data_IF_327262813253
#
_entry.id   IF_327262813253
#
_cell.length_a   1.000
_cell.length_b   1.000
_cell.length_c   1.000
_cell.angle_alpha   90.00
_cell.angle_beta   90.00
_cell.angle_gamma   90.00
#
_symmetry.space_group_name_H-M   'P 1'
#
loop_
_entity.id
_entity.type
_entity.pdbx_description
1 polymer ?
#
# COMPACT_ATOMS: atom_id res chain seq x y z
N UNK A 1 -8.70 8.71 42.14
CA UNK A 1 -8.26 9.27 41.04
C UNK A 1 -7.25 9.26 40.06
N UNK A 2 -5.77 9.49 40.52
CA UNK A 2 -4.80 8.75 39.60
C UNK A 2 -5.29 7.50 39.31
N UNK A 3 -5.52 6.28 39.75
CA UNK A 3 -5.98 5.07 38.59
C UNK A 3 -6.68 5.01 37.81
N UNK A 4 -7.81 5.46 38.07
CA UNK A 4 -9.13 5.86 37.37
C UNK A 4 -8.78 6.69 36.10
N UNK A 5 -7.81 7.85 36.15
CA UNK A 5 -7.09 8.44 34.78
C UNK A 5 -6.11 7.59 34.12
N UNK A 6 -5.50 6.92 34.37
CA UNK A 6 -4.56 5.85 34.25
C UNK A 6 -5.60 4.93 32.96
N UNK A 7 -6.36 4.21 33.80
CA UNK A 7 -7.46 3.54 33.17
C UNK A 7 -8.44 4.03 31.94
N UNK A 8 -8.88 4.78 32.52
CA UNK A 8 -9.47 5.97 31.16
C UNK A 8 -9.11 6.49 29.74
N UNK A 9 -7.26 6.54 30.20
CA UNK A 9 -6.33 7.12 28.95
C UNK A 9 -5.96 5.49 28.54
N UNK A 10 -5.91 4.36 29.52
CA UNK A 10 -5.60 2.72 28.42
C UNK A 10 -7.23 2.48 27.98
N UNK A 11 -8.23 2.90 28.30
CA UNK A 11 -9.22 2.94 27.35
C UNK A 11 -9.46 3.30 26.29
N UNK A 12 -9.36 4.78 26.12
CA UNK A 12 -9.38 5.88 25.07
C UNK A 12 -7.85 5.63 24.04
N UNK A 13 -6.92 4.86 24.88
CA UNK A 13 -5.96 4.31 23.19
C UNK A 13 -6.42 2.66 23.23
N UNK A 14 -7.41 2.19 22.98
CA UNK A 14 -7.20 1.28 22.86
C UNK A 14 -9.09 1.15 21.29
N UNK A 15 -8.93 2.21 21.03
CA UNK A 15 -10.10 2.74 19.57
C UNK A 15 -9.50 3.24 18.62
N UNK A 16 -8.12 2.64 18.59
CA UNK A 16 -7.33 3.80 16.92
C UNK A 16 -5.97 2.43 16.60
N UNK A 17 -6.71 1.04 16.38
CA UNK A 17 -5.82 0.25 15.67
C UNK A 17 -6.33 0.40 14.29
N UNK A 18 -5.98 1.16 13.25
CA UNK A 18 -5.47 1.35 11.45
C UNK A 18 -5.03 -0.61 11.89
N UNK A 19 -5.71 -1.21 11.37
CA UNK A 19 -4.96 -2.88 11.41
C UNK A 19 -3.75 -2.70 9.68
N UNK A 20 -2.98 -2.84 10.22
CA UNK A 20 -2.05 -3.25 9.40
C UNK A 20 -2.52 -4.27 8.42
N UNK A 21 -3.34 -4.28 7.58
CA UNK A 21 -3.98 -5.56 7.12
C UNK A 21 -4.46 -5.64 5.37
N UNK A 22 -4.08 -4.43 4.72
CA UNK A 22 -4.29 -4.22 3.70
C UNK A 22 -3.37 -5.09 2.53
N UNK A 23 -3.96 -5.36 1.48
CA UNK A 23 -2.86 -6.07 0.95
C UNK A 23 -3.49 -5.65 -0.62
N UNK A 24 -2.29 -5.39 -1.10
CA UNK A 24 -2.31 -5.02 -2.67
C UNK A 24 -1.40 -5.87 -3.23
N UNK A 25 -1.94 -6.27 -4.63
CA UNK A 25 -1.34 -6.82 -5.74
C UNK A 25 -1.28 -6.50 -7.14
N UNK A 26 -0.26 -6.31 -7.77
CA UNK A 26 -0.15 -6.01 -9.03
C UNK A 26 0.39 -7.36 -9.57
N UNK A 27 -0.74 -7.56 -11.46
CA UNK A 27 -0.36 -8.26 -12.03
C UNK A 27 0.09 -7.77 -13.51
N UNK A 28 1.18 -8.04 -13.87
CA UNK A 28 1.36 -7.59 -15.33
C UNK A 28 0.68 -7.95 -16.45
N UNK A 29 0.96 -7.19 -17.37
CA UNK A 29 -0.22 -7.84 -18.60
C UNK A 29 0.07 -9.31 -19.57
N UNK A 30 1.16 -10.12 -19.63
CA UNK A 30 1.29 -11.46 -19.68
C UNK A 30 1.56 -12.21 -18.46
N UNK A 31 1.43 -12.10 -17.33
CA UNK A 31 1.02 -12.73 -16.80
C UNK A 31 -0.80 -13.26 -16.65
N UNK A 32 -1.31 -12.37 -17.20
CA UNK A 32 -2.89 -12.47 -16.97
C UNK A 32 -3.45 -13.57 -18.37
N UNK A 33 -4.73 -14.07 -17.66
CA UNK A 33 -5.52 -15.00 -19.09
C UNK A 33 -5.81 -14.04 -20.38
N UNK A 34 -5.68 -12.92 -20.30
CA UNK A 34 -6.69 -12.00 -21.57
C UNK A 34 -5.84 -10.73 -21.96
N UNK A 35 -4.54 -10.37 -21.24
CA UNK A 35 -3.94 -9.76 -21.37
C UNK A 35 -4.10 -8.35 -20.82
N UNK A 36 -4.76 -8.07 -19.58
CA UNK A 36 -5.04 -7.24 -19.05
C UNK A 36 -4.19 -6.81 -17.78
N UNK A 37 -3.83 -5.37 -17.54
CA UNK A 37 -3.22 -5.15 -16.20
C UNK A 37 -4.36 -5.74 -15.15
N UNK A 38 -3.50 -5.61 -13.90
CA UNK A 38 -4.48 -6.20 -12.49
C UNK A 38 -4.08 -5.06 -11.78
N UNK A 39 -4.74 -4.32 -10.98
CA UNK A 39 -4.58 -3.57 -9.69
C UNK A 39 -5.78 -4.24 -8.88
N UNK A 40 -5.23 -4.75 -7.72
CA UNK A 40 -6.41 -5.02 -6.77
C UNK A 40 -5.69 -4.54 -5.29
N UNK A 41 -6.53 -4.45 -4.24
CA UNK A 41 -6.71 -3.78 -3.08
C UNK A 41 -7.27 -4.48 -2.19
N UNK A 42 -7.31 -5.04 -0.87
CA UNK A 42 -8.12 -5.11 0.57
C UNK A 42 -7.90 -4.33 1.06
N UNK A 43 -8.94 -3.21 1.74
CA UNK A 43 -8.90 -2.03 2.11
C UNK A 43 -9.69 -2.07 3.85
N UNK A 44 -8.52 -2.79 4.55
CA UNK A 44 -8.85 -3.38 5.92
C UNK A 44 -9.09 -2.20 7.10
N UNK A 45 -10.30 -1.69 7.31
CA UNK A 45 -10.35 -1.07 8.14
C UNK A 45 -11.62 0.01 7.97
N UNK A 46 -12.03 0.63 8.86
CA UNK A 46 -13.28 1.41 9.45
C UNK A 46 -13.03 2.67 8.46
N UNK A 47 -12.67 2.32 6.91
CA UNK A 47 -13.23 3.64 6.07
C UNK A 47 -14.16 4.14 5.01
N UNK A 48 -14.56 5.33 4.41
CA UNK A 48 -15.65 5.54 3.77
C UNK A 48 -15.88 4.56 2.31
N UNK A 49 -16.58 3.76 2.65
CA UNK A 49 -17.43 2.83 1.42
C UNK A 49 -18.00 3.10 0.77
N UNK A 50 -17.93 4.46 0.45
CA UNK A 50 -19.25 4.89 -0.83
C UNK A 50 -18.68 5.07 -1.90
N UNK A 51 -19.41 4.57 -3.00
CA UNK A 51 -18.76 4.77 -4.34
C UNK A 51 -19.01 6.23 -4.37
N UNK A 52 -18.25 7.06 -4.94
CA UNK A 52 -17.94 8.59 -5.28
C UNK A 52 -17.11 8.81 -6.75
N UNK A 53 -18.64 9.18 -7.76
CA UNK A 53 -17.99 9.71 -8.75
C UNK A 53 -17.69 10.83 -9.00
N UNK A 54 -16.53 11.45 -8.96
CA UNK A 54 -16.40 13.11 -9.08
C UNK A 54 -16.29 13.39 -10.54
N UNK A 55 -16.87 14.53 -10.85
CA UNK A 55 -17.17 14.57 -12.76
C UNK A 55 -15.50 15.52 -12.60
N UNK A 56 -15.41 15.36 -13.91
CA UNK A 56 -14.35 16.31 -14.85
C UNK A 56 -15.01 18.00 -14.80
N UNK A 57 -13.98 19.09 -14.54
CA UNK A 57 -13.88 19.77 -14.43
C UNK A 57 -12.92 21.18 -14.90
N UNK A 58 -13.18 22.27 -15.73
CA UNK A 58 -12.35 23.24 -16.01
C UNK A 58 -12.26 24.29 -14.77
N UNK A 59 -10.81 24.85 -14.76
CA UNK A 59 -10.89 25.94 -14.02
C UNK A 59 -9.76 27.11 -14.62
N UNK A 60 -10.25 28.10 -13.78
CA UNK A 60 -10.05 29.35 -13.88
C UNK A 60 -8.11 29.31 -13.96
N UNK A 61 -7.55 30.22 -14.97
CA UNK A 61 -5.98 30.19 -14.67
C UNK A 61 -5.76 30.90 -13.45
N UNK A 62 -4.74 30.40 -12.97
CA UNK A 62 -3.75 30.86 -11.68
C UNK A 62 -4.89 30.69 -10.80
N UNK A 63 -6.13 30.10 -10.60
CA UNK A 63 -6.90 29.36 -9.34
C UNK A 63 -6.37 28.59 -8.44
N UNK A 64 -6.25 28.00 -7.25
CA UNK A 64 -5.66 27.23 -6.59
C UNK A 64 -6.53 26.17 -5.90
N UNK A 65 -6.31 25.07 -5.26
CA UNK A 65 -7.27 24.42 -5.03
C UNK A 65 -6.69 23.60 -3.89
N UNK A 66 -7.58 23.36 -2.80
CA UNK A 66 -7.29 22.83 -1.40
C UNK A 66 -6.87 21.01 -1.28
N UNK A 67 -5.62 21.40 -0.23
CA UNK A 67 -5.18 20.19 0.12
C UNK A 67 -6.51 20.05 1.37
N UNK A 68 -6.72 18.28 0.78
CA UNK A 68 -7.79 18.02 2.25
C UNK A 68 -6.76 16.57 3.57
N UNK A 69 -7.04 16.74 3.98
CA UNK A 69 -7.19 15.23 4.97
C UNK A 69 -8.73 14.95 5.61
N UNK A 70 -8.51 13.31 5.99
CA UNK A 70 -9.86 12.75 5.99
C UNK A 70 -10.51 12.52 4.98
N UNK A 71 -10.01 12.62 3.77
CA UNK A 71 -10.71 11.93 2.59
C UNK A 71 -11.51 10.56 2.23
N UNK A 72 -10.15 10.31 3.04
CA UNK A 72 -10.82 8.55 3.23
C UNK A 72 -11.66 8.31 4.58
N UNK A 73 -12.10 9.25 4.87
CA UNK A 73 -12.79 9.17 6.28
C UNK A 73 -14.49 10.05 6.08
N UNK A 74 -14.41 11.04 5.11
CA UNK A 74 -15.37 11.81 4.86
C UNK A 74 -17.03 11.29 5.42
N UNK A 75 -16.98 10.39 5.07
CA UNK A 75 -18.83 10.09 5.90
C UNK A 75 -19.14 10.49 6.91
N UNK A 76 -18.01 10.28 8.19
CA UNK A 76 -18.29 10.35 9.52
C UNK A 76 -17.05 11.00 10.13
N UNK A 77 -16.30 12.31 9.29
CA UNK A 77 -15.37 13.13 9.75
C UNK A 77 -15.15 14.09 8.71
N UNK A 78 -15.32 15.36 9.69
CA UNK A 78 -15.02 16.41 8.26
C UNK A 78 -13.98 16.48 7.73
N UNK A 79 -14.24 17.37 6.59
CA UNK A 79 -12.28 17.24 5.99
C UNK A 79 -11.91 18.66 6.92
N UNK A 80 -10.54 18.30 6.62
CA UNK A 80 -9.58 19.29 7.54
C UNK A 80 -8.86 20.25 5.75
N UNK A 81 -8.53 21.09 5.76
CA UNK A 81 -7.83 21.80 4.69
C UNK A 81 -6.93 21.93 5.46
N UNK A 82 -5.96 21.63 4.54
CA UNK A 82 -3.90 21.45 5.25
C UNK A 82 -2.72 22.42 4.70
N UNK A 83 -3.70 22.72 3.35
CA UNK A 83 -3.01 23.78 2.50
C UNK A 83 -3.93 23.97 1.28
N UNK A 84 -2.82 24.57 -0.13
CA UNK A 84 -3.49 24.84 -1.44
C UNK A 84 -2.49 24.94 -2.30
N UNK A 85 -2.41 24.73 -3.15
CA UNK A 85 -1.77 24.23 -4.52
C UNK A 85 -2.33 24.99 -5.90
N UNK A 86 -1.24 25.52 -6.36
CA UNK A 86 -1.81 25.72 -8.00
C UNK A 86 -2.63 24.69 -8.94
N UNK A 87 -3.79 25.36 -8.88
CA UNK A 87 -4.76 24.44 -9.81
C UNK A 87 -4.60 24.56 -11.54
N UNK A 88 -4.82 22.89 -12.22
CA UNK A 88 -4.69 22.47 -13.06
C UNK A 88 -5.83 23.37 -14.17
N UNK A 89 -5.92 23.58 -15.43
CA UNK A 89 -6.95 23.92 -16.34
C UNK A 89 -8.17 23.18 -16.61
N UNK A 90 -7.92 21.60 -16.61
CA UNK A 90 -8.50 20.86 -16.55
C UNK A 90 -8.61 19.61 -15.49
N UNK A 91 -9.86 18.96 -14.99
CA UNK A 91 -9.28 18.14 -14.31
C UNK A 91 -10.39 16.90 -14.80
N UNK A 92 -9.52 15.12 -15.20
CA UNK A 92 -10.34 14.37 -15.42
C UNK A 92 -11.31 13.64 -14.20
N UNK A 93 -12.64 13.31 -15.23
CA UNK A 93 -13.28 12.41 -13.78
C UNK A 93 -12.75 11.20 -13.13
N UNK A 94 -13.22 10.79 -11.86
CA UNK A 94 -12.45 10.16 -11.35
C UNK A 94 -13.33 9.64 -10.03
N UNK A 95 -12.95 8.17 -9.59
CA UNK A 95 -13.89 7.25 -9.03
C UNK A 95 -12.90 7.52 -7.59
N UNK A 96 -13.65 7.45 -6.34
CA UNK A 96 -13.30 7.11 -5.02
C UNK A 96 -14.21 6.31 -4.13
N UNK A 97 -13.36 4.76 -4.06
CA UNK A 97 -14.34 4.38 -2.61
C UNK A 97 -13.58 4.39 -1.69
N UNK A 98 -13.02 3.94 -0.77
CA UNK A 98 -12.68 4.21 0.69
C UNK A 98 -10.87 4.80 -0.02
N UNK A 99 -10.62 4.71 -1.07
CA UNK A 99 -9.39 5.29 -1.39
C UNK A 99 -9.75 6.04 -2.95
N UNK A 100 -8.87 6.58 -3.52
CA UNK A 100 -9.07 7.03 -4.77
C UNK A 100 -8.72 6.14 -5.51
N UNK A 101 -9.57 5.83 -6.59
CA UNK A 101 -9.04 4.12 -6.83
C UNK A 101 -8.87 4.80 -8.52
N UNK A 102 -9.56 5.29 -9.48
CA UNK A 102 -9.44 5.28 -10.99
C UNK A 102 -10.24 6.45 -11.79
N UNK A 103 -9.44 6.46 -12.91
CA UNK A 103 -10.19 7.58 -13.57
C UNK A 103 -10.56 7.45 -15.06
N UNK A 104 -11.22 8.20 -15.61
CA UNK A 104 -11.70 7.99 -16.72
C UNK A 104 -10.67 8.10 -18.43
N UNK A 105 -9.21 7.88 -17.73
CA UNK A 105 -7.96 7.70 -18.72
C UNK A 105 -8.06 5.96 -18.59
N UNK A 106 -8.28 5.36 -17.63
CA UNK A 106 -7.47 4.14 -17.17
C UNK A 106 -6.36 3.92 -16.06
N UNK A 107 -6.42 4.97 -15.78
CA UNK A 107 -5.26 4.79 -14.25
C UNK A 107 -5.75 4.34 -13.35
N UNK A 108 -5.65 3.72 -12.20
CA UNK A 108 -5.84 2.79 -11.21
C UNK A 108 -4.75 2.93 -10.07
N UNK A 109 -5.27 2.29 -8.97
CA UNK A 109 -4.33 2.71 -8.22
C UNK A 109 -5.30 1.95 -6.61
N UNK A 110 -4.08 1.19 -6.36
CA UNK A 110 -4.85 0.43 -4.83
C UNK A 110 -3.12 1.02 -3.67
N UNK A 111 -4.04 0.84 -2.61
CA UNK A 111 -2.69 1.57 -1.63
C UNK A 111 -2.91 0.44 -0.17
N UNK A 112 -1.40 0.51 0.45
CA UNK A 112 -1.51 0.08 1.69
C UNK A 112 -0.24 0.49 2.50
N UNK A 113 -0.40 0.69 3.60
CA UNK A 113 0.30 1.47 4.61
C UNK A 113 1.62 0.19 4.89
N UNK A 114 3.17 0.83 4.51
CA UNK A 114 3.88 -0.34 4.94
C UNK A 114 4.94 -0.22 5.92
N UNK A 115 4.47 1.00 6.85
CA UNK A 115 5.27 1.40 7.90
C UNK A 115 6.27 2.61 7.54
N UNK A 116 7.89 2.39 8.10
CA UNK A 116 8.94 2.98 7.75
C UNK A 116 9.89 3.15 9.20
N UNK A 117 11.14 3.79 8.97
CA UNK A 117 12.02 3.94 10.33
C UNK A 117 11.56 4.86 10.77
N UNK A 118 11.70 5.33 12.18
CA UNK A 118 10.81 6.13 12.85
C UNK A 118 11.53 7.38 12.69
N UNK A 119 12.81 7.76 11.96
CA UNK A 119 13.33 8.90 11.69
C UNK A 119 12.41 9.43 10.49
N UNK A 120 11.59 8.74 9.60
CA UNK A 120 11.21 8.74 8.78
C UNK A 120 9.18 9.86 8.76
N UNK A 121 9.08 9.93 10.47
CA UNK A 121 7.65 9.95 10.50
C UNK A 121 7.54 11.82 10.16
N UNK A 122 6.73 11.49 10.08
CA UNK A 122 6.22 13.33 8.99
C UNK A 122 5.87 14.50 9.82
N UNK A 123 6.36 15.27 9.44
CA UNK A 123 5.99 17.18 9.72
C UNK A 123 4.69 17.57 9.90
N UNK A 124 4.05 18.09 10.79
CA UNK A 124 3.28 18.70 11.02
C UNK A 124 2.57 19.56 9.71
N UNK A 125 3.56 20.34 9.55
CA UNK A 125 3.58 20.91 8.37
C UNK A 125 4.04 20.56 7.26
N UNK A 126 3.68 19.64 6.81
CA UNK A 126 3.90 18.98 5.25
C UNK A 126 2.14 18.41 5.23
N UNK A 127 1.80 18.66 4.05
CA UNK A 127 0.53 18.98 3.19
C UNK A 127 -0.49 18.12 3.03
N UNK A 128 0.66 16.97 2.27
CA UNK A 128 0.46 16.06 1.04
C UNK A 128 0.33 14.55 1.58
N UNK A 129 -0.77 14.47 1.86
CA UNK A 129 -1.42 12.70 2.07
C UNK A 129 -1.21 11.77 1.42
N UNK A 130 -1.44 10.43 1.40
CA UNK A 130 -1.57 9.46 0.44
C UNK A 130 -2.82 9.62 -0.66
N UNK A 131 -3.86 9.88 0.41
CA UNK A 131 -4.86 9.83 -0.37
C UNK A 131 -5.02 11.51 -1.44
N UNK A 132 -4.76 12.52 -0.50
CA UNK A 132 -4.33 13.59 -1.65
C UNK A 132 -3.77 13.66 -2.71
N UNK A 133 -2.81 12.62 -2.66
CA UNK A 133 -1.82 13.25 -4.00
C UNK A 133 -2.45 11.77 -4.91
N UNK A 134 -2.99 10.65 -4.32
CA UNK A 134 -3.85 9.78 -5.17
C UNK A 134 -4.92 10.26 -6.35
N UNK A 135 -6.04 11.39 -5.64
CA UNK A 135 -6.73 12.16 -5.84
C UNK A 135 -6.03 13.12 -6.65
N UNK A 136 -5.19 14.06 -6.35
CA UNK A 136 -4.48 15.05 -7.33
C UNK A 136 -3.99 13.78 -9.02
N UNK A 137 -3.23 12.87 -8.84
CA UNK A 137 -2.73 12.13 -9.77
C UNK A 137 -4.06 11.57 -10.77
N UNK A 138 -5.05 11.07 -10.10
CA UNK A 138 -6.46 10.50 -10.84
C UNK A 138 -6.73 11.86 -11.74
N UNK A 139 -6.69 12.89 -11.13
CA UNK A 139 -7.56 14.51 -11.39
C UNK A 139 -6.75 14.93 -13.08
N UNK A 140 -5.30 14.33 -12.77
CA UNK A 140 -4.59 15.00 -13.40
C UNK A 140 -3.12 14.31 -14.73
N UNK A 141 -3.68 13.25 -14.76
CA UNK A 141 -2.65 12.47 -15.34
C UNK A 141 -3.49 11.29 -15.97
N UNK A 142 -2.94 10.42 -17.16
CA UNK A 142 -3.32 9.58 -18.38
C UNK A 142 -2.75 7.94 -18.01
N UNK A 143 -1.41 8.39 -17.03
CA UNK A 143 -1.10 7.20 -17.61
C UNK A 143 0.18 7.20 -16.33
N UNK A 144 0.35 5.71 -15.62
CA UNK A 144 1.06 4.83 -14.28
C UNK A 144 2.43 5.79 -13.88
N UNK A 145 3.19 6.08 -15.11
CA UNK A 145 4.65 6.48 -14.92
C UNK A 145 4.28 8.35 -14.72
N UNK A 146 2.96 8.72 -15.16
CA UNK A 146 2.87 10.61 -14.88
C UNK A 146 2.25 10.83 -13.66
N UNK A 147 1.50 9.66 -13.05
CA UNK A 147 1.01 9.69 -11.74
C UNK A 147 2.23 9.42 -10.32
N UNK A 148 3.15 8.41 -10.94
CA UNK A 148 4.62 8.70 -10.25
C UNK A 148 5.12 9.76 -9.83
N UNK A 149 5.93 10.26 -11.26
CA UNK A 149 6.09 11.76 -11.03
C UNK A 149 5.67 12.72 -10.71
N UNK A 150 4.16 13.31 -11.07
CA UNK A 150 3.12 13.91 -10.34
C UNK A 150 3.45 13.83 -8.67
N UNK A 151 2.81 12.76 -7.88
CA UNK A 151 2.73 12.79 -6.86
C UNK A 151 4.06 12.37 -6.04
N UNK A 152 4.75 12.04 -6.73
CA UNK A 152 6.50 11.93 -6.38
C UNK A 152 7.04 13.70 -6.22
N UNK A 153 7.04 14.47 -7.09
CA UNK A 153 6.90 15.79 -7.30
C UNK A 153 6.48 16.70 -6.18
N UNK A 154 5.06 16.78 -6.07
CA UNK A 154 3.95 17.43 -5.32
C UNK A 154 4.48 16.36 -3.57
N UNK A 155 5.10 15.62 -3.56
CA UNK A 155 5.52 15.46 -2.14
C UNK A 155 6.89 15.85 -1.29
N UNK A 156 7.51 15.80 -2.44
CA UNK A 156 8.81 16.57 -2.48
C UNK A 156 8.99 18.34 -2.37
N UNK A 157 7.80 18.44 -2.99
CA UNK A 157 7.52 20.15 -2.88
C UNK A 157 7.04 20.50 -2.11
N UNK A 158 5.86 19.89 -1.32
CA UNK A 158 5.00 20.19 -0.18
C UNK A 158 5.34 19.39 1.05
N UNK A 159 5.87 18.76 1.21
CA UNK A 159 6.17 17.59 2.30
C UNK A 159 4.94 16.24 2.26
N UNK A 160 5.51 15.33 2.53
CA UNK A 160 4.59 14.16 2.61
C UNK A 160 4.00 14.21 4.28
N UNK A 161 2.80 13.80 4.29
CA UNK A 161 2.14 13.90 5.66
C UNK A 161 1.57 12.13 5.76
N UNK A 162 2.31 11.85 6.62
CA UNK A 162 1.29 10.56 7.30
C UNK A 162 0.26 10.25 7.11
N UNK A 163 -0.61 9.11 6.32
CA UNK A 163 -2.00 9.39 6.96
C UNK A 163 -2.55 7.93 7.94
N UNK A 164 -1.95 6.81 8.48
CA UNK A 164 -1.98 6.02 8.95
C UNK A 164 -0.38 5.75 10.09
N UNK A 165 0.60 5.13 9.50
CA UNK A 165 2.12 4.97 9.84
C UNK A 165 3.31 4.99 9.24
N UNK A 166 3.93 6.07 8.86
CA UNK A 166 4.79 6.68 8.10
C UNK A 166 4.90 6.57 6.72
N UNK A 167 5.58 5.59 6.46
CA UNK A 167 5.14 5.49 4.64
C UNK A 167 4.04 4.43 3.89
N UNK A 168 3.41 4.82 3.32
CA UNK A 168 2.42 4.05 2.31
C UNK A 168 2.92 3.60 1.03
N UNK A 169 2.26 2.72 0.22
CA UNK A 169 3.08 1.91 -1.05
C UNK A 169 1.22 2.08 -1.66
N UNK A 170 1.86 2.23 -3.30
CA UNK A 170 0.85 2.25 -4.07
C UNK A 170 1.03 1.21 -5.24
N UNK A 171 -0.35 0.62 -5.48
CA UNK A 171 0.01 -0.24 -7.23
C UNK A 171 -0.86 0.45 -8.07
N UNK A 172 0.05 1.22 -9.05
CA UNK A 172 -0.09 2.20 -9.97
C UNK A 172 -0.21 1.64 -11.30
N UNK A 173 -1.60 1.53 -12.13
CA UNK A 173 -1.65 0.73 -12.89
C UNK A 173 -2.49 1.71 -14.37
N UNK A 174 -1.67 1.09 -15.62
CA UNK A 174 -2.67 1.81 -16.81
C UNK A 174 -2.77 0.41 -17.53
N UNK A 175 -3.60 0.63 -18.67
CA UNK A 175 -3.89 0.03 -19.96
C UNK A 175 -2.86 -1.16 -20.25
N UNK A 176 -1.30 -0.77 -19.94
CA UNK A 176 -0.29 -1.00 -20.46
C UNK A 176 1.03 -1.62 -19.26
N UNK A 177 1.05 -1.34 -18.08
CA UNK A 177 1.54 -1.25 -17.17
C UNK A 177 1.67 -1.20 -15.80
N UNK A 178 2.12 -2.07 -14.64
CA UNK A 178 1.81 -1.84 -13.29
C UNK A 178 2.46 -1.35 -12.81
N UNK A 179 2.86 -0.83 -11.68
CA UNK A 179 4.17 -0.19 -10.72
C UNK A 179 3.62 -0.42 -10.02
N UNK A 180 4.98 -0.55 -8.68
CA UNK A 180 4.62 -0.37 -7.13
C UNK A 180 5.44 1.07 -6.63
N UNK A 181 4.94 2.16 -6.08
CA UNK A 181 5.51 3.40 -5.38
C UNK A 181 5.19 3.14 -3.52
N UNK A 182 6.72 3.38 -3.26
CA UNK A 182 6.87 3.62 -1.56
C UNK A 182 6.84 4.94 -1.35
N UNK A 183 6.53 5.46 -0.37
CA UNK A 183 6.46 7.03 -0.09
C UNK A 183 6.53 7.06 1.59
N UNK A 184 7.55 8.20 1.87
CA UNK A 184 8.47 8.33 3.06
C UNK A 184 8.77 10.21 3.32
N UNK A 185 8.33 10.13 4.32
CA UNK A 185 8.61 11.42 5.03
C UNK A 185 10.41 11.85 5.35
N UNK A 186 10.27 12.86 5.52
CA UNK A 186 11.81 13.37 5.38
C UNK A 186 11.99 13.58 6.90
N UNK A 187 11.54 13.62 8.02
CA UNK A 187 11.14 13.94 9.56
C UNK A 187 10.62 14.71 10.00
N UNK A 188 10.42 14.78 11.42
CA UNK A 188 8.79 15.36 11.99
C UNK A 188 9.80 17.10 11.95
N UNK A 189 10.89 17.45 11.95
CA UNK A 189 11.55 18.66 12.00
C UNK A 189 11.50 19.58 10.36
N UNK A 190 11.10 18.53 9.38
CA UNK A 190 11.21 19.42 8.16
C UNK A 190 9.88 20.28 8.10
N UNK A 191 10.18 21.49 7.21
CA UNK A 191 9.64 22.38 7.21
C UNK A 191 9.26 22.90 5.42
N UNK A 192 8.39 24.15 5.48
CA UNK A 192 8.17 24.29 4.00
C UNK A 192 9.16 25.47 3.54
N UNK A 193 10.29 24.92 2.22
CA UNK A 193 11.66 25.79 2.07
C UNK A 193 12.83 24.79 2.99
N UNK A 194 12.43 24.07 3.90
CA UNK A 194 13.84 23.27 4.33
C UNK A 194 14.65 22.30 3.52
N UNK A 195 13.96 22.11 2.17
CA UNK A 195 14.55 21.49 1.11
C UNK A 195 13.31 20.26 0.46
N UNK A 196 13.84 18.69 0.50
CA UNK A 196 12.91 18.21 -0.58
C UNK A 196 12.14 17.65 0.66
N UNK A 197 10.92 17.47 0.78
CA UNK A 197 9.46 17.44 2.16
C UNK A 197 9.37 15.58 1.85
N UNK A 198 10.29 15.01 0.90
CA UNK A 198 9.97 13.38 0.57
C UNK A 198 10.82 12.47 0.37
N UNK A 199 11.10 10.92 0.64
CA UNK A 199 11.38 10.34 0.25
C UNK A 199 10.71 9.23 -0.88
N UNK A 200 11.32 8.74 -2.11
CA UNK A 200 10.18 7.85 -2.93
C UNK A 200 10.73 7.45 -3.77
N UNK A 201 10.33 5.72 -4.03
CA UNK A 201 10.71 5.29 -5.66
C UNK A 201 9.62 4.33 -5.67
N UNK A 202 10.04 3.83 -7.43
CA UNK A 202 8.78 2.97 -7.84
C UNK A 202 9.70 2.05 -8.69
N UNK A 203 9.55 0.91 -8.92
CA UNK A 203 9.39 -0.23 -9.50
C UNK A 203 8.72 -0.69 -10.00
N UNK A 204 8.44 -1.17 -11.49
CA UNK A 204 7.69 -1.28 -12.48
C UNK A 204 7.33 -3.21 -12.46
N UNK A 205 6.32 -3.94 -12.16
CA UNK A 205 6.43 -5.07 -11.92
C UNK A 205 6.37 -5.47 -13.51
N UNK A 206 7.58 -6.23 -13.52
CA UNK A 206 7.39 -6.97 -15.17
C UNK A 206 6.43 -7.60 -15.76
N UNK A 207 5.92 -7.56 -17.14
CA UNK A 207 5.03 -7.43 -17.76
C UNK A 207 4.31 -9.49 -17.19
N UNK A 208 5.31 -10.71 -17.06
CA UNK A 208 4.83 -11.64 -16.96
C UNK A 208 5.00 -12.20 -15.49
N UNK A 209 5.04 -11.17 -14.32
CA UNK A 209 5.11 -11.23 -12.98
C UNK A 209 3.79 -10.61 -12.27
N UNK A 210 3.67 -11.01 -11.11
CA UNK A 210 2.69 -10.85 -9.59
C UNK A 210 3.72 -10.04 -8.83
N UNK A 211 3.44 -8.80 -8.23
CA UNK A 211 3.97 -8.79 -7.10
C UNK A 211 2.68 -8.56 -6.24
N UNK A 212 3.24 -8.66 -4.82
CA UNK A 212 2.10 -8.27 -3.51
C UNK A 212 2.77 -7.37 -2.36
N UNK A 213 1.96 -7.19 -2.10
CA UNK A 213 2.41 -5.80 -0.83
C UNK A 213 1.38 -6.44 0.47
N UNK A 214 2.04 -6.75 1.74
CA UNK A 214 1.13 -6.88 2.68
C UNK A 214 1.97 -6.18 4.02
N UNK A 215 1.48 -4.51 3.63
CA UNK A 215 1.95 -3.97 4.84
C UNK A 215 3.74 -4.21 5.73
N UNK A 216 4.41 -4.41 4.21
CA UNK A 216 5.88 -4.26 4.61
C UNK A 216 6.87 -3.60 3.48
N UNK A 217 7.90 -3.01 3.28
CA UNK A 217 8.37 -2.63 2.06
C UNK A 217 9.20 -3.39 1.76
N UNK A 218 8.96 -3.84 0.29
CA UNK A 218 9.48 -4.42 -0.85
C UNK A 218 10.73 -4.00 -1.88
N UNK A 219 10.51 -2.81 -1.89
CA UNK A 219 11.74 -2.27 -2.80
C UNK A 219 13.39 -2.84 -2.19
N UNK A 220 13.89 -3.58 -2.89
CA UNK A 220 15.07 -4.17 -2.73
C UNK A 220 16.68 -3.11 -2.67
N UNK A 221 17.49 -4.05 -3.28
CA UNK A 221 18.66 -3.33 -2.97
C UNK A 221 18.98 -2.26 -4.19
N UNK A 222 19.26 -1.08 -4.32
CA UNK A 222 19.53 -0.19 -5.10
C UNK A 222 21.03 0.35 -5.35
N UNK A 223 21.96 0.30 -6.34
CA UNK A 223 23.04 0.40 -6.56
C UNK A 223 23.68 1.99 -6.45
N UNK A 224 24.15 2.06 -5.56
CA UNK A 224 24.81 3.70 -5.46
C UNK A 224 25.31 4.39 -6.19
N UNK A 225 25.85 3.50 -7.18
CA UNK A 225 26.40 3.85 -8.37
C UNK A 225 25.66 4.60 -9.88
N UNK A 226 24.40 3.46 -9.87
CA UNK A 226 23.51 3.41 -11.09
C UNK A 226 22.72 3.88 -10.78
N UNK A 227 22.01 4.08 -9.09
CA UNK A 227 20.40 4.49 -8.67
C UNK A 227 19.64 3.54 -9.38
N UNK A 228 20.34 2.40 -9.60
CA UNK A 228 19.45 1.21 -9.86
C UNK A 228 19.21 0.09 -9.15
N UNK A 229 17.96 -1.11 -9.14
CA UNK A 229 18.01 -2.21 -8.51
C UNK A 229 18.85 -3.07 -9.52
N UNK A 230 19.88 -4.21 -8.96
CA UNK A 230 20.41 -5.50 -9.63
C UNK A 230 19.61 -5.63 -10.76
N UNK A 231 19.81 -5.38 -11.84
CA UNK A 231 18.72 -6.38 -13.09
C UNK A 231 17.88 -6.07 -13.60
N UNK A 232 17.34 -4.12 -12.72
CA UNK A 232 16.28 -3.82 -13.45
C UNK A 232 16.90 -2.62 -14.52
N UNK A 233 15.83 -1.92 -15.59
CA UNK A 233 15.92 -1.34 -16.51
C UNK A 233 16.19 0.06 -15.70
N UNK A 234 17.02 1.12 -16.56
CA UNK A 234 16.38 2.53 -16.12
C UNK A 234 14.80 2.58 -16.39
N UNK A 235 14.14 1.94 -17.61
CA UNK A 235 12.95 2.58 -17.76
C UNK A 235 11.72 1.77 -16.78
N UNK A 236 12.34 0.84 -15.65
CA UNK A 236 11.48 0.17 -14.62
C UNK A 236 11.98 0.58 -13.65
N UNK A 237 12.41 1.37 -13.50
CA UNK A 237 12.86 2.05 -11.89
C UNK A 237 12.91 3.62 -12.15
N UNK A 238 11.73 4.10 -11.15
CA UNK A 238 11.84 5.84 -10.46
C UNK A 238 11.93 5.62 -9.43
N UNK A 239 13.33 6.88 -9.25
CA UNK A 239 13.87 7.05 -7.39
C UNK A 239 13.93 8.85 -7.27
N UNK A 240 13.78 9.48 -6.26
CA UNK A 240 13.80 10.77 -5.95
C UNK A 240 15.28 11.37 -5.67
N UNK A 241 15.64 12.11 -6.51
CA UNK A 241 17.36 12.35 -6.49
C UNK A 241 17.53 12.89 -4.68
N UNK A 242 17.08 13.34 -4.38
CA UNK A 242 17.13 13.26 -2.53
C UNK A 242 17.19 12.45 -1.73
N UNK A 243 16.72 10.78 -2.31
CA UNK A 243 16.32 9.49 -1.70
C UNK A 243 17.70 10.00 -0.32
N UNK A 244 19.45 9.44 -1.26
CA UNK A 244 20.52 9.47 -0.28
C UNK A 244 20.75 10.54 0.51
N UNK A 245 20.88 11.78 0.73
CA UNK A 245 20.77 12.35 1.13
C UNK A 245 20.47 12.74 2.50
N UNK A 246 18.81 12.29 2.28
CA UNK A 246 17.65 12.45 3.43
C UNK A 246 18.11 11.43 4.00
N UNK A 247 18.31 10.02 3.45
CA UNK A 247 18.70 8.90 4.66
C UNK A 247 19.98 9.71 5.63
N UNK A 248 20.96 9.83 5.20
CA UNK A 248 21.83 10.58 5.30
C UNK A 248 21.69 11.73 6.40
N UNK A 249 20.81 12.56 6.39
CA UNK A 249 20.37 13.55 7.20
C UNK A 249 19.63 13.06 8.43
N UNK A 250 18.78 11.77 8.07
CA UNK A 250 17.81 11.47 8.87
C UNK A 250 18.51 10.56 10.08
N UNK A 251 19.71 10.04 9.16
CA UNK A 251 20.72 9.28 10.41
C UNK A 251 20.65 8.20 9.99
N UNK A 252 19.72 7.67 8.41
CA UNK A 252 19.58 6.19 8.41
C UNK A 252 20.50 5.27 7.42
N UNK A 253 21.61 5.91 6.97
CA UNK A 253 22.56 5.62 6.03
C UNK A 253 23.73 6.50 6.41
N UNK A 254 25.11 6.15 6.43
CA UNK A 254 26.45 6.78 7.09
C UNK A 254 26.74 6.82 5.95
N UNK A 255 27.06 8.28 5.14
CA UNK A 255 28.26 8.63 4.04
C UNK A 255 29.73 7.87 3.88
N UNK A 256 29.84 7.12 2.69
CA UNK A 256 30.50 6.59 2.35
C UNK A 256 30.91 5.10 3.39
N UNK A 257 29.70 4.53 3.87
CA UNK A 257 29.22 3.39 4.39
C UNK A 257 29.71 2.42 2.89
N UNK A 258 30.00 1.13 3.02
CA UNK A 258 30.51 -0.18 1.83
C UNK A 258 29.19 -1.02 2.55
N UNK A 259 28.80 -1.45 1.43
CA UNK A 259 27.77 -2.38 1.22
C UNK A 259 26.42 -1.73 0.44
N UNK A 260 25.18 -2.48 0.66
CA UNK A 260 24.01 -2.45 -0.58
C UNK A 260 23.36 -1.75 0.34
N UNK A 261 22.91 -0.71 -0.24
CA UNK A 261 21.69 0.01 -0.02
C UNK A 261 20.54 -0.69 -0.44
N UNK A 262 20.40 -1.23 0.95
CA UNK A 262 18.91 -2.21 0.60
C UNK A 262 17.57 -1.11 1.04
N UNK A 263 16.47 -0.83 0.45
CA UNK A 263 15.81 0.27 0.27
C UNK A 263 15.04 0.05 1.47
N UNK A 264 14.21 -1.29 1.76
CA UNK A 264 13.51 -1.63 2.86
C UNK A 264 14.34 -1.71 3.96
N UNK A 265 15.31 -1.83 4.08
CA UNK A 265 15.95 -2.48 5.34
C UNK A 265 16.35 -1.14 6.15
N UNK A 266 17.03 0.25 5.06
CA UNK A 266 16.82 1.29 5.51
C UNK A 266 15.75 2.47 6.25
N UNK A 267 15.11 2.68 5.08
CA UNK A 267 14.12 3.61 5.02
C UNK A 267 12.92 2.64 5.67
N UNK A 268 12.43 1.12 4.85
CA UNK A 268 10.80 0.90 5.03
C UNK A 268 10.82 0.03 6.38
N UNK A 269 9.97 -0.68 6.15
CA UNK A 269 9.77 -1.75 7.43
C UNK A 269 9.63 -2.83 7.16
N UNK A 270 10.27 -3.88 7.55
CA UNK A 270 10.24 -5.64 6.58
C UNK A 270 9.61 -6.69 8.32
N UNK A 271 9.00 -7.64 7.73
CA UNK A 271 8.60 -7.95 8.31
C UNK A 271 8.86 -9.92 7.94
N UNK A 272 9.80 -10.75 8.65
CA UNK A 272 10.91 -11.96 8.84
C UNK A 272 9.14 -12.64 8.40
N UNK A 273 8.37 -12.65 8.90
CA UNK A 273 6.74 -13.60 8.77
C UNK A 273 5.83 -13.02 8.26
N UNK A 274 5.40 -12.99 7.16
CA UNK A 274 3.71 -12.61 6.56
C UNK A 274 3.14 -13.48 5.55
N UNK A 275 2.26 -14.63 6.50
CA UNK A 275 1.25 -15.51 5.88
C UNK A 275 0.91 -15.13 4.78
N UNK A 276 0.11 -13.76 4.47
CA UNK A 276 -0.70 -13.03 3.09
C UNK A 276 0.56 -13.34 2.08
N UNK A 277 1.39 -12.92 2.11
CA UNK A 277 2.62 -12.66 1.06
C UNK A 277 3.32 -14.54 0.84
N UNK A 278 3.33 -15.30 1.84
CA UNK A 278 3.27 -16.74 1.63
C UNK A 278 2.08 -17.20 0.82
N UNK A 279 0.96 -16.65 1.06
CA UNK A 279 -0.39 -17.92 0.68
C UNK A 279 -0.10 -17.01 -1.50
N UNK A 280 -0.17 -15.89 -1.33
CA UNK A 280 -0.20 -15.31 -2.81
C UNK A 280 0.71 -15.89 -3.50
N UNK A 281 2.54 -16.07 -2.73
CA UNK A 281 3.14 -16.78 -3.55
C UNK A 281 3.05 -17.97 -3.62
N UNK A 282 2.50 -18.96 -2.57
CA UNK A 282 2.31 -20.55 -2.91
C UNK A 282 1.20 -21.06 -3.88
N UNK A 283 -0.11 -19.99 -3.76
CA UNK A 283 -0.76 -20.35 -4.62
C UNK A 283 -0.72 -20.48 -6.44
N UNK A 284 0.43 -18.91 -6.94
CA UNK A 284 0.36 -18.69 -7.67
C UNK A 284 1.85 -18.88 -8.40
N UNK A 285 2.56 -19.39 -7.67
CA UNK A 285 3.75 -20.45 -7.96
C UNK A 285 3.98 -21.43 -7.27
N UNK A 286 3.16 -22.73 -7.35
CA UNK A 286 3.25 -24.11 -6.60
C UNK A 286 4.55 -24.33 -6.66
N UNK A 287 5.57 -24.69 -7.68
CA UNK A 287 6.50 -24.92 -8.02
C UNK A 287 7.89 -24.36 -7.40
N UNK A 288 7.84 -22.77 -6.50
CA UNK A 288 8.52 -22.04 -5.54
C UNK A 288 8.63 -22.72 -4.58
N UNK A 289 8.14 -23.98 -4.02
CA UNK A 289 8.61 -24.39 -2.68
C UNK A 289 8.51 -23.29 -1.82
N UNK A 290 7.44 -22.66 -1.41
CA UNK A 290 7.53 -21.48 -0.33
C UNK A 290 7.39 -22.31 0.73
N UNK A 291 8.03 -22.05 1.67
CA UNK A 291 7.52 -23.04 3.22
C UNK A 291 7.28 -21.89 4.21
N UNK A 292 5.58 -22.56 4.74
CA UNK A 292 4.95 -21.93 5.72
C UNK A 292 5.47 -21.57 6.76
N UNK A 293 5.32 -20.20 7.42
CA UNK A 293 6.52 -19.74 8.58
C UNK A 293 7.94 -19.66 8.22
N UNK A 294 8.32 -19.15 7.03
CA UNK A 294 9.60 -19.27 6.49
C UNK A 294 10.05 -17.84 6.57
N UNK A 295 11.03 -17.25 5.87
CA UNK A 295 11.48 -16.01 6.20
C UNK A 295 10.79 -14.69 4.98
N UNK A 296 9.51 -14.66 5.34
CA UNK A 296 9.27 -13.96 4.00
C UNK A 296 9.71 -12.14 3.55
N UNK A 297 10.55 -11.77 4.56
CA UNK A 297 11.68 -10.58 4.35
C UNK A 297 12.41 -11.17 3.15
N UNK A 298 12.88 -12.07 2.69
CA UNK A 298 13.85 -12.59 1.33
C UNK A 298 13.10 -12.82 0.17
N UNK A 299 11.84 -12.43 0.17
CA UNK A 299 10.65 -13.30 -0.94
C UNK A 299 11.49 -12.04 -2.00
N UNK A 300 11.37 -12.11 -3.06
CA UNK A 300 11.57 -11.52 -4.64
C UNK A 300 10.97 -10.18 -4.43
N UNK A 301 11.24 -9.42 -5.16
CA UNK A 301 9.81 -7.76 -5.28
C UNK A 301 8.64 -8.53 -6.40
N UNK A 302 8.89 -9.45 -7.24
CA UNK A 302 7.91 -9.96 -7.92
C UNK A 302 8.32 -11.47 -8.25
N UNK A 303 7.30 -12.08 -8.79
CA UNK A 303 7.61 -13.36 -9.56
C UNK A 303 6.92 -14.08 -10.68
N UNK A 304 6.88 -14.85 -11.36
CA UNK A 304 6.50 -15.38 -12.87
C UNK A 304 5.25 -16.45 -11.77
N UNK A 305 4.26 -16.43 -12.18
CA UNK A 305 3.39 -17.50 -11.95
C UNK A 305 3.27 -18.96 -12.85
N UNK A 306 2.51 -19.89 -12.36
CA UNK A 306 3.08 -21.11 -13.22
C UNK A 306 1.95 -21.14 -13.42
N UNK A 307 0.94 -20.38 -13.49
CA UNK A 307 -0.11 -20.47 -14.81
C UNK A 307 -0.56 -19.09 -14.46
N UNK A 308 -1.21 -18.73 -16.26
CA UNK A 308 -1.86 -17.49 -16.18
C UNK A 308 -2.92 -17.29 -15.12
N UNK A 309 -3.01 -15.97 -14.64
CA UNK A 309 -4.05 -15.53 -13.98
C UNK A 309 -5.49 -14.78 -14.08
N UNK A 310 -6.43 -15.09 -14.07
CA UNK A 310 -7.85 -14.60 -14.13
C UNK A 310 -8.19 -13.57 -13.01
N UNK A 311 -8.90 -12.73 -13.10
CA UNK A 311 -9.33 -11.38 -12.39
C UNK A 311 -9.80 -12.54 -11.43
N UNK A 312 -11.01 -13.61 -11.65
CA UNK A 312 -11.72 -14.66 -10.84
C UNK A 312 -10.64 -15.11 -9.84
N UNK A 313 -9.68 -15.43 -10.27
CA UNK A 313 -8.45 -16.09 -8.86
C UNK A 313 -7.84 -14.99 -8.11
N UNK A 314 -7.83 -13.52 -8.41
CA UNK A 314 -7.71 -13.07 -7.50
C UNK A 314 -8.67 -12.58 -6.81
N UNK A 315 -10.11 -12.34 -7.08
CA UNK A 315 -11.38 -12.65 -6.43
C UNK A 315 -11.31 -13.51 -5.49
N UNK A 316 -11.22 -14.95 -5.58
CA UNK A 316 -10.78 -16.41 -5.18
C UNK A 316 -9.72 -15.76 -4.06
N UNK A 317 -8.32 -15.34 -3.81
CA UNK A 317 -7.95 -14.62 -3.33
C UNK A 317 -7.75 -13.95 -1.91
N UNK A 318 -8.47 -12.67 -2.34
CA UNK A 318 -9.13 -12.02 -1.35
C UNK A 318 -10.85 -12.43 -0.20
N UNK A 319 -11.01 -13.80 -0.85
CA UNK A 319 -11.65 -15.19 -0.14
C UNK A 319 -11.19 -15.97 0.65
N UNK A 320 -10.05 -15.98 0.24
CA UNK A 320 -9.19 -17.17 0.59
C UNK A 320 -9.17 -16.64 2.57
N UNK A 321 -9.40 -18.32 3.31
CA UNK A 321 -9.12 -18.00 4.61
C UNK A 321 -7.87 -18.98 4.96
N UNK A 322 -6.96 -19.23 3.75
CA UNK A 322 -6.11 -20.56 4.39
C UNK A 322 -5.83 -21.48 4.12
N UNK A 323 -7.45 -21.82 3.56
CA UNK A 323 -7.88 -23.24 3.05
C UNK A 323 -6.80 -24.11 3.12
N UNK A 324 -6.73 -25.53 3.84
CA UNK A 324 -6.24 -26.86 3.66
C UNK A 324 -4.55 -26.29 3.50
N UNK A 325 -4.38 -25.08 4.34
CA UNK A 325 -2.67 -25.01 5.13
C UNK A 325 -3.19 -25.43 6.24
N UNK A 326 -1.74 -25.15 6.97
CA UNK A 326 -1.10 -24.90 8.40
C UNK A 326 -2.00 -23.75 9.05
N UNK A 327 -2.11 -22.80 8.77
CA UNK A 327 -3.14 -21.49 8.42
C UNK A 327 -4.53 -21.47 8.46
N UNK A 328 -5.23 -22.39 8.45
CA UNK A 328 -6.63 -22.44 8.46
C UNK A 328 -7.51 -22.02 9.16
N UNK A 329 -8.27 -20.95 8.92
CA UNK A 329 -8.80 -20.41 9.68
C UNK A 329 -9.81 -21.39 10.28
N UNK A 330 -10.61 -22.24 9.46
CA UNK A 330 -11.39 -22.88 9.56
C UNK A 330 -11.47 -24.05 10.19
N UNK A 331 -9.80 -24.67 10.27
CA UNK A 331 -9.53 -25.70 10.69
C UNK A 331 -9.34 -25.70 12.25
N UNK A 332 -10.36 -25.01 12.91
CA UNK A 332 -9.94 -24.86 14.36
C UNK A 332 -11.40 -26.13 15.15
N UNK A 333 -10.32 -26.92 15.62
CA UNK A 333 -11.12 -28.09 16.26
C UNK A 333 -12.53 -27.87 17.33
N UNK A 334 -13.03 -26.38 17.68
CA UNK A 334 -14.06 -26.08 17.87
C UNK A 334 -15.13 -26.14 16.91
N UNK A 335 -14.66 -26.02 16.04
CA UNK A 335 -15.80 -26.52 14.90
C UNK A 335 -15.77 -27.73 14.29
N UNK A 336 -15.35 -28.69 14.60
CA UNK A 336 -15.62 -30.30 14.79
C UNK A 336 -17.12 -30.69 16.02
N UNK A 337 -17.55 -31.56 15.13
CA UNK A 337 -18.47 -32.22 16.31
C UNK A 337 -18.80 -33.75 15.82
N UNK A 338 -19.36 -34.51 16.68
CA UNK A 338 -19.25 -36.11 16.40
C UNK A 338 -20.63 -36.52 15.88
N UNK A 339 -20.58 -36.48 14.64
CA UNK A 339 -21.11 -37.20 14.16
C UNK A 339 -21.96 -38.52 14.88
N UNK A 340 -22.99 -39.40 13.85
CA UNK A 340 -23.88 -40.15 14.38
C UNK A 340 -22.65 -41.56 14.54
N UNK A 341 -21.77 -41.92 13.68
CA UNK A 341 -21.02 -42.68 13.16
C UNK A 341 -20.03 -42.85 14.44
N UNK A 342 -19.65 -41.28 15.52
CA UNK A 342 -19.06 -40.87 15.78
C UNK A 342 -17.26 -39.85 15.06
N UNK A 343 -17.65 -39.59 13.88
CA UNK A 343 -16.14 -38.98 13.34
C UNK A 343 -16.39 -37.87 13.30
N UNK A 344 -14.98 -37.30 13.70
CA UNK A 344 -15.35 -35.48 13.35
C UNK A 344 -15.80 -34.56 11.97
N UNK A 345 -16.88 -34.54 12.25
CA UNK A 345 -17.41 -33.53 10.71
C UNK A 345 -17.60 -32.36 11.28
N UNK A 346 -16.89 -30.95 10.05
CA UNK A 346 -16.54 -29.67 10.14
C UNK A 346 -18.01 -29.66 10.53
N UNK A 347 -18.23 -28.41 11.17
CA UNK A 347 -19.94 -28.31 11.86
C UNK A 347 -20.43 -26.95 10.67
N UNK A 348 -21.69 -27.02 9.79
CA UNK A 348 -22.29 -26.22 8.90
C UNK A 348 -22.02 -24.75 9.25
N UNK A 349 -21.93 -24.36 10.57
CA UNK A 349 -21.42 -23.19 11.46
C UNK A 349 -20.44 -22.81 11.53
N UNK A 350 -19.64 -23.41 10.91
CA UNK A 350 -18.06 -23.16 10.95
C UNK A 350 -17.94 -22.27 9.94
N UNK A 351 -17.29 -20.84 10.40
CA UNK A 351 -17.01 -19.27 9.39
C UNK A 351 -15.74 -18.97 10.09
N UNK A 352 -15.18 -18.51 9.32
CA UNK A 352 -13.59 -17.36 9.54
C UNK A 352 -14.14 -16.06 10.27
N UNK A 353 -15.26 -15.77 9.96
CA UNK A 353 -16.10 -14.68 10.43
C UNK A 353 -17.11 -14.98 11.32
N UNK A 354 -16.90 -15.28 12.42
CA UNK A 354 -18.14 -15.37 13.39
C UNK A 354 -18.92 -14.03 13.76
N UNK A 355 -20.00 -13.85 13.48
CA UNK A 355 -20.63 -12.93 13.99
C UNK A 355 -20.49 -12.66 15.72
N UNK A 356 -21.13 -11.20 15.74
CA UNK A 356 -21.22 -10.95 17.34
C UNK A 356 -21.78 -12.14 18.19
N UNK A 357 -23.26 -12.66 17.46
CA UNK A 357 -23.66 -13.88 18.21
C UNK A 357 -23.22 -15.45 18.79
N UNK A 358 -22.32 -15.36 17.83
CA UNK A 358 -21.66 -16.43 17.25
C UNK A 358 -20.11 -16.34 18.18
N UNK A 359 -19.84 -15.18 18.58
CA UNK A 359 -18.53 -14.82 19.45
C UNK A 359 -18.89 -14.96 20.67
N UNK A 360 -20.23 -15.08 21.23
CA UNK A 360 -21.11 -14.86 22.46
C UNK A 360 -21.52 -16.30 22.95
N UNK A 361 -21.64 -17.03 22.22
CA UNK A 361 -21.82 -18.36 22.41
C UNK A 361 -20.48 -19.17 23.34
#
# INVERSE_FOLDING_TARGET
>A
MRKLLVTIVLVLSVFYTGLLACTDIGVGKLATVDGSVISAQSVDGSYDSRLLIQPAADHEPGSMTPVWEWIVYADRRPLVQLGEIPQVEHTYSWIQTSYPFSNEKGLLMGETTQGGARETANSPDAIMTIEQLQAFALQRCTTAREAIELMGSLAVEYGYRESCSRGEGLTIADGEEVWWFEIYGVGPLWKPGDGPGAIWAAQRVPDDHIMVNGNASIIGEIDLETNLPPGVSADDFMICDNYLQSTIELGLWTEGQEGPFIWKKVIGTIRDWNPRLWRVFSMFQPSGNWEYGGNTSEYPFSFRPDRLVSVYDIIELYRDVMTDTPGDQLANEAWLYKDRDGNDVLSNLATPQPGTEIRNL
#
